data_IF_849352264664
#
_entry.id   IF_849352264664
#
_cell.length_a   1.000
_cell.length_b   1.000
_cell.length_c   1.000
_cell.angle_alpha   90.00
_cell.angle_beta   90.00
_cell.angle_gamma   90.00
#
_symmetry.space_group_name_H-M   'P 1'
#
loop_
_entity.id
_entity.type
_entity.pdbx_description
1 polymer ?
#
# COMPACT_ATOMS: atom_id res chain seq x y z
N UNK A 1 -29.14 7.89 12.78
CA UNK A 1 -28.66 6.69 13.29
C UNK A 1 -28.44 5.91 14.97
N UNK A 2 -29.39 5.23 15.38
CA UNK A 2 -29.51 5.32 16.72
C UNK A 2 -28.19 4.56 17.62
N UNK A 3 -27.40 5.23 18.96
CA UNK A 3 -26.81 4.86 19.54
C UNK A 3 -26.10 3.80 19.65
N UNK A 4 -26.83 2.25 19.57
CA UNK A 4 -26.64 1.40 19.45
C UNK A 4 -26.37 0.34 17.51
N UNK A 5 -26.34 1.38 16.76
CA UNK A 5 -26.11 0.90 15.50
C UNK A 5 -24.69 1.28 15.36
N UNK A 6 -23.97 2.21 16.11
CA UNK A 6 -22.73 2.90 16.15
C UNK A 6 -22.19 1.85 17.21
N UNK A 7 -22.56 1.16 18.19
CA UNK A 7 -22.12 0.55 19.09
C UNK A 7 -21.91 -1.01 18.32
N UNK A 8 -22.82 -1.48 17.02
CA UNK A 8 -22.41 -2.80 16.63
C UNK A 8 -21.56 -2.67 15.65
N UNK A 9 -21.10 -1.26 14.90
CA UNK A 9 -20.22 -1.05 14.03
C UNK A 9 -18.91 -1.09 14.82
N UNK A 10 -18.44 -0.84 15.76
CA UNK A 10 -17.41 -0.79 16.80
C UNK A 10 -17.05 -1.96 17.52
N UNK A 11 -18.28 -2.53 17.58
CA UNK A 11 -17.86 -4.01 18.34
C UNK A 11 -17.54 -4.87 16.91
N UNK A 12 -18.13 -5.01 15.77
CA UNK A 12 -17.08 -5.91 14.54
C UNK A 12 -16.56 -5.32 13.95
N UNK A 13 -15.72 -4.16 14.18
CA UNK A 13 -14.51 -3.66 14.02
C UNK A 13 -13.40 -4.60 15.14
N UNK A 14 -13.71 -4.39 16.35
CA UNK A 14 -13.16 -4.51 17.63
C UNK A 14 -12.93 -6.43 17.64
N UNK A 15 -14.01 -7.04 17.19
CA UNK A 15 -13.59 -8.59 16.89
C UNK A 15 -13.57 -8.88 16.17
N UNK A 16 -13.08 -8.20 14.91
CA UNK A 16 -12.26 -8.43 13.21
C UNK A 16 -10.90 -8.49 14.34
N UNK A 17 -10.18 -7.04 15.13
CA UNK A 17 -9.03 -7.11 15.40
C UNK A 17 -8.79 -8.22 16.47
N UNK A 18 -9.74 -8.86 17.56
CA UNK A 18 -9.45 -9.66 18.72
C UNK A 18 -9.68 -11.51 18.19
N UNK A 19 -10.21 -11.52 17.13
CA UNK A 19 -10.53 -12.43 16.14
C UNK A 19 -8.84 -12.93 15.50
N UNK A 20 -8.23 -11.94 14.77
CA UNK A 20 -6.96 -11.85 14.46
C UNK A 20 -5.74 -11.91 15.35
N UNK A 21 -5.89 -11.68 17.08
CA UNK A 21 -5.67 -11.24 17.71
C UNK A 21 -5.24 -13.09 18.17
N UNK A 22 -6.20 -13.93 18.29
CA UNK A 22 -6.38 -15.05 18.67
C UNK A 22 -5.96 -16.27 17.47
N UNK A 23 -5.63 -16.22 16.27
CA UNK A 23 -5.25 -16.68 15.54
C UNK A 23 -3.78 -16.39 15.59
N UNK A 24 -2.82 -15.06 15.83
CA UNK A 24 -1.64 -15.20 16.14
C UNK A 24 -1.16 -16.15 17.16
N UNK A 25 -1.81 -16.43 18.00
CA UNK A 25 -1.91 -17.20 19.45
C UNK A 25 -1.71 -18.21 18.98
N UNK A 26 -2.22 -19.38 17.93
CA UNK A 26 -2.79 -20.39 17.55
C UNK A 26 -2.20 -21.36 16.52
N UNK A 27 -0.88 -20.27 15.55
CA UNK A 27 -0.63 -21.05 14.31
C UNK A 27 0.93 -21.48 14.65
N UNK A 28 1.30 -22.28 15.59
CA UNK A 28 2.78 -22.76 15.77
C UNK A 28 2.48 -24.15 15.61
N UNK A 29 1.84 -24.86 14.34
CA UNK A 29 1.77 -26.06 13.71
C UNK A 29 2.51 -25.72 12.60
N UNK A 30 3.56 -25.95 11.57
CA UNK A 30 4.21 -25.97 10.77
C UNK A 30 3.48 -26.79 9.76
N UNK A 31 2.35 -26.19 8.96
CA UNK A 31 2.08 -26.72 7.59
C UNK A 31 1.08 -25.63 6.65
N UNK A 32 1.60 -24.95 5.82
CA UNK A 32 0.75 -24.59 4.83
C UNK A 32 1.70 -23.44 4.41
N UNK A 33 2.83 -23.83 3.78
CA UNK A 33 3.07 -22.46 2.46
C UNK A 33 1.66 -22.29 1.55
N UNK A 34 0.75 -21.69 1.66
CA UNK A 34 0.40 -21.36 0.55
C UNK A 34 1.21 -20.62 -0.61
N UNK A 35 0.61 -21.09 -2.18
CA UNK A 35 1.68 -20.92 -2.58
C UNK A 35 1.44 -18.79 -2.51
N UNK A 36 2.37 -18.08 -2.30
CA UNK A 36 2.77 -16.58 -1.97
C UNK A 36 2.39 -15.50 -3.20
N UNK A 37 1.88 -15.34 -3.68
CA UNK A 37 1.99 -14.77 -5.34
C UNK A 37 2.55 -13.42 -4.90
N UNK A 38 3.06 -12.90 -3.43
CA UNK A 38 3.32 -11.54 -3.56
C UNK A 38 4.59 -11.26 -4.28
N UNK A 39 4.63 -9.80 -4.76
CA UNK A 39 5.92 -9.74 -5.66
C UNK A 39 6.65 -7.92 -4.70
N UNK A 40 7.53 -8.06 -4.93
CA UNK A 40 9.02 -7.47 -4.88
C UNK A 40 8.87 -6.41 -6.10
N UNK A 41 9.04 -5.11 -5.57
CA UNK A 41 8.97 -4.11 -7.03
C UNK A 41 10.57 -3.64 -6.86
N UNK A 42 11.61 -4.38 -6.74
CA UNK A 42 12.83 -4.37 -7.17
C UNK A 42 13.44 -4.66 -8.26
N UNK A 43 14.37 -3.90 -8.89
CA UNK A 43 15.04 -4.73 -10.16
C UNK A 43 15.87 -6.49 -9.90
N UNK A 44 15.69 -7.06 -10.60
CA UNK A 44 16.25 -8.33 -10.24
C UNK A 44 15.62 -9.58 -9.65
N UNK A 45 13.84 -9.00 -9.17
CA UNK A 45 13.56 -10.02 -8.95
C UNK A 45 12.86 -10.30 -10.31
N UNK A 46 13.44 -11.13 -10.73
CA UNK A 46 12.80 -11.66 -12.15
C UNK A 46 12.08 -12.47 -12.70
N UNK A 47 11.60 -13.33 -11.09
CA UNK A 47 10.64 -14.20 -10.99
C UNK A 47 9.41 -14.15 -10.64
N UNK A 48 9.53 -12.96 -10.32
CA UNK A 48 8.28 -11.79 -9.66
C UNK A 48 8.08 -12.23 -8.61
N UNK A 49 8.81 -13.26 -7.84
CA UNK A 49 8.18 -13.45 -6.56
C UNK A 49 8.30 -12.18 -5.07
N UNK A 50 8.16 -12.46 -4.12
CA UNK A 50 8.73 -11.75 -2.83
C UNK A 50 10.17 -11.61 -2.29
N UNK A 51 10.64 -12.33 -3.11
CA UNK A 51 12.48 -12.75 -2.65
C UNK A 51 13.37 -12.40 -4.26
N UNK A 52 14.97 -11.80 -3.59
CA UNK A 52 15.60 -11.83 -4.54
C UNK A 52 16.35 -12.95 -4.32
N UNK A 53 16.78 -13.90 -4.89
CA UNK A 53 17.86 -15.12 -4.53
C UNK A 53 18.42 -15.64 -6.01
N UNK A 54 18.78 -16.95 -5.87
CA UNK A 54 19.26 -17.66 -6.81
C UNK A 54 18.24 -18.35 -7.99
N UNK A 55 17.28 -18.07 -7.86
CA UNK A 55 15.79 -19.00 -8.91
C UNK A 55 15.84 -17.66 -9.67
N UNK A 56 15.72 -16.38 -9.58
CA UNK A 56 15.99 -15.23 -10.38
C UNK A 56 17.25 -15.11 -11.46
N UNK A 57 18.61 -15.67 -10.61
CA UNK A 57 19.41 -15.69 -11.51
C UNK A 57 19.74 -17.04 -12.47
N UNK A 58 19.49 -17.62 -11.91
CA UNK A 58 18.73 -19.13 -12.99
C UNK A 58 17.64 -18.59 -14.28
N UNK A 59 16.67 -17.91 -14.14
CA UNK A 59 16.04 -17.69 -15.00
C UNK A 59 16.45 -16.05 -15.64
N UNK A 60 17.42 -15.23 -15.12
CA UNK A 60 18.17 -14.58 -16.06
C UNK A 60 18.99 -15.03 -16.69
N UNK A 61 19.87 -16.25 -16.02
CA UNK A 61 20.82 -16.92 -17.65
C UNK A 61 20.03 -17.43 -18.84
N UNK A 62 18.74 -17.84 -18.26
CA UNK A 62 18.02 -18.05 -19.32
C UNK A 62 17.68 -17.41 -20.29
N UNK A 63 16.83 -15.96 -19.77
CA UNK A 63 16.74 -14.65 -21.28
C UNK A 63 17.82 -14.53 -21.32
N UNK A 64 19.13 -14.43 -20.67
CA UNK A 64 19.97 -13.61 -21.23
C UNK A 64 20.37 -15.07 -22.45
N UNK A 65 20.87 -15.93 -22.80
CA UNK A 65 20.62 -17.45 -23.54
C UNK A 65 19.83 -17.36 -24.57
N UNK A 66 18.91 -16.65 -24.56
CA UNK A 66 17.59 -16.34 -25.63
C UNK A 66 16.52 -17.90 -25.11
N UNK A 67 16.18 -18.19 -24.33
CA UNK A 67 15.79 -20.20 -24.21
C UNK A 67 14.09 -19.48 -23.28
N UNK A 68 14.41 -17.78 -23.04
CA UNK A 68 13.16 -17.56 -22.30
C UNK A 68 12.98 -16.37 -23.19
N UNK A 69 11.68 -15.70 -23.23
CA UNK A 69 11.71 -13.94 -23.98
C UNK A 69 11.54 -13.61 -22.85
N UNK A 70 12.27 -12.34 -22.89
CA UNK A 70 12.81 -11.07 -22.35
C UNK A 70 11.11 -10.39 -21.92
N UNK A 71 10.47 -10.08 -22.86
CA UNK A 71 9.21 -9.51 -22.61
C UNK A 71 7.94 -9.54 -21.40
N UNK A 72 8.34 -10.75 -21.18
CA UNK A 72 7.66 -11.44 -19.83
C UNK A 72 8.02 -10.68 -18.59
N UNK A 73 9.51 -10.58 -18.41
CA UNK A 73 10.16 -10.26 -17.41
C UNK A 73 11.19 -8.97 -17.22
N UNK A 74 9.86 -7.70 -16.70
CA UNK A 74 10.52 -6.35 -17.03
C UNK A 74 11.61 -5.93 -15.76
N UNK A 75 11.60 -6.86 -14.87
CA UNK A 75 12.50 -6.74 -13.51
C UNK A 75 13.80 -6.99 -14.18
N UNK A 76 13.88 -7.98 -15.17
CA UNK A 76 15.43 -8.44 -15.37
C UNK A 76 16.24 -7.36 -15.82
N UNK A 77 16.13 -6.55 -16.16
CA UNK A 77 16.74 -5.30 -16.34
C UNK A 77 17.31 -5.02 -15.43
N UNK A 78 18.41 -5.31 -14.56
CA UNK A 78 18.34 -5.01 -12.98
C UNK A 78 19.13 -4.28 -12.96
N UNK A 79 20.66 -3.80 -13.57
CA UNK A 79 20.96 -2.44 -13.19
C UNK A 79 21.14 -1.07 -14.31
N UNK A 80 18.73 -1.21 -14.23
CA UNK A 80 18.52 -0.11 -15.46
C UNK A 80 18.70 0.34 -16.24
N UNK A 81 19.94 -0.24 -17.27
CA UNK A 81 20.74 0.25 -18.36
C UNK A 81 19.97 0.44 -19.61
N UNK A 82 18.67 -0.44 -19.47
CA UNK A 82 17.81 -0.92 -21.06
C UNK A 82 17.91 -1.59 -21.48
N UNK A 83 18.98 -2.92 -21.00
CA UNK A 83 19.83 -3.74 -21.87
C UNK A 83 19.75 -5.16 -21.03
N UNK A 84 19.12 -6.62 -21.20
CA UNK A 84 19.45 -7.68 -20.43
C UNK A 84 20.56 -8.30 -20.81
N UNK A 85 21.47 -8.31 -19.79
CA UNK A 85 22.77 -8.67 -20.51
C UNK A 85 23.92 -9.79 -18.98
N UNK A 86 25.21 -10.05 -19.70
CA UNK A 86 25.63 -10.34 -18.32
C UNK A 86 26.40 -8.94 -16.85
N UNK A 87 25.99 -7.89 -17.44
CA UNK A 87 25.92 -7.15 -16.42
C UNK A 87 24.88 -7.10 -15.61
N UNK A 88 24.12 -7.11 -15.62
CA UNK A 88 22.60 -7.18 -15.07
C UNK A 88 23.24 -8.65 -14.24
N UNK A 89 23.02 -9.88 -14.59
CA UNK A 89 23.57 -10.90 -14.18
C UNK A 89 24.92 -10.51 -12.82
N UNK A 90 25.74 -9.56 -12.92
CA UNK A 90 26.30 -9.07 -12.28
C UNK A 90 25.93 -8.16 -11.36
N UNK A 91 25.22 -7.46 -11.56
CA UNK A 91 24.61 -6.87 -10.53
C UNK A 91 23.78 -7.65 -9.49
N UNK A 92 22.62 -8.55 -10.38
CA UNK A 92 22.11 -9.52 -9.53
C UNK A 92 22.74 -9.99 -8.64
N UNK A 93 24.12 -10.86 -8.85
CA UNK A 93 24.71 -11.69 -7.77
C UNK A 93 25.04 -10.52 -6.58
N UNK A 94 25.41 -9.52 -6.87
CA UNK A 94 25.40 -8.28 -5.71
C UNK A 94 24.47 -8.18 -5.24
N UNK A 95 23.73 -7.74 -5.58
CA UNK A 95 22.00 -7.76 -4.67
C UNK A 95 21.87 -8.92 -4.01
N UNK A 96 22.25 -10.49 -4.14
CA UNK A 96 22.08 -11.74 -3.57
C UNK A 96 22.89 -11.69 -2.18
N UNK A 97 23.76 -11.33 -2.70
CA UNK A 97 25.48 -11.10 -1.32
C UNK A 97 25.36 -10.26 -0.76
N UNK A 98 24.27 -8.91 -1.11
CA UNK A 98 24.20 -7.79 0.10
C UNK A 98 25.15 -6.94 -0.02
N UNK A 99 25.93 -6.78 -1.61
CA UNK A 99 26.65 -6.16 -1.50
C UNK A 99 26.53 -4.91 -2.91
N UNK A 100 25.54 -4.26 -2.44
CA UNK A 100 24.98 -3.11 -2.95
C UNK A 100 24.52 -1.81 -2.20
N UNK A 101 24.88 -0.84 -3.01
CA UNK A 101 24.81 0.75 -2.45
C UNK A 101 23.60 1.82 -2.91
N UNK A 102 22.71 0.65 -3.91
CA UNK A 102 21.52 0.85 -4.85
C UNK A 102 20.91 -0.47 -5.48
N UNK A 103 19.76 0.35 -5.44
CA UNK A 103 18.80 -0.61 -6.21
C UNK A 103 17.92 0.09 -7.18
N UNK A 104 17.21 -1.03 -8.16
CA UNK A 104 16.45 -0.19 -9.24
C UNK A 104 14.91 -0.27 -8.45
N UNK A 105 13.94 0.44 -8.59
CA UNK A 105 12.80 0.27 -7.90
C UNK A 105 11.79 0.68 -9.20
N UNK A 106 10.79 -0.11 -9.58
CA UNK A 106 9.64 -0.04 -10.07
C UNK A 106 8.36 0.64 -9.02
N UNK A 107 7.92 1.87 -9.06
CA UNK A 107 6.87 1.91 -8.27
C UNK A 107 5.76 1.78 -8.99
N UNK A 108 4.76 2.17 -8.35
CA UNK A 108 3.29 1.54 -8.48
C UNK A 108 2.56 2.24 -9.89
N UNK A 109 3.32 3.38 -9.87
CA UNK A 109 3.12 4.08 -11.67
C UNK A 109 3.97 4.08 -12.60
N UNK A 110 5.01 2.55 -12.52
CA UNK A 110 5.76 2.31 -13.67
C UNK A 110 6.77 3.10 -13.80
N UNK A 111 7.24 3.71 -12.79
CA UNK A 111 8.35 4.55 -13.12
C UNK A 111 9.33 4.04 -12.49
N UNK A 112 10.48 3.63 -13.21
CA UNK A 112 11.69 3.24 -12.69
C UNK A 112 12.75 4.24 -12.61
N UNK A 113 13.40 3.80 -10.86
CA UNK A 113 14.00 4.52 -9.91
C UNK A 113 15.42 3.99 -9.63
N UNK A 114 16.46 4.67 -9.17
CA UNK A 114 17.61 3.71 -8.60
C UNK A 114 17.55 4.89 -7.06
N UNK A 115 17.56 4.10 -6.29
CA UNK A 115 17.19 4.52 -4.88
C UNK A 115 18.66 3.78 -3.89
N UNK A 116 19.34 5.12 -3.43
CA UNK A 116 19.96 4.43 -2.18
C UNK A 116 19.98 2.96 -1.23
N UNK A 117 21.12 2.24 -1.38
CA UNK A 117 20.32 0.79 -0.41
C UNK A 117 21.36 0.61 0.50
N UNK A 118 20.96 0.40 1.53
CA UNK A 118 19.49 0.20 2.38
C UNK A 118 19.60 2.10 2.60
N UNK A 119 17.49 2.12 2.31
CA UNK A 119 17.13 3.19 2.24
C UNK A 119 16.89 3.21 3.66
N UNK A 120 17.45 5.01 4.05
CA UNK A 120 17.60 5.63 5.18
C UNK A 120 17.03 7.27 4.97
N UNK A 121 16.09 7.29 6.21
CA UNK A 121 16.38 9.20 6.22
C UNK A 121 14.64 9.12 4.92
N UNK A 122 13.78 8.68 5.25
CA UNK A 122 12.64 8.46 4.60
C UNK A 122 11.34 9.65 4.73
N UNK A 123 10.43 10.20 3.89
CA UNK A 123 9.35 10.60 4.01
C UNK A 123 8.25 9.88 3.83
N UNK A 124 7.21 9.88 4.71
CA UNK A 124 5.99 9.26 4.35
C UNK A 124 5.37 10.20 4.68
N UNK A 125 4.58 10.31 2.97
CA UNK A 125 3.48 11.87 2.76
C UNK A 125 2.29 11.38 3.45
N UNK A 126 1.49 9.93 3.40
CA UNK A 126 0.54 9.28 3.98
C UNK A 126 0.89 8.66 4.84
N UNK A 127 -0.31 8.79 5.91
CA UNK A 127 -0.64 8.57 6.80
C UNK A 127 -0.54 6.53 6.50
N UNK A 128 -0.55 6.46 5.60
CA UNK A 128 -0.98 5.02 5.81
C UNK A 128 -0.10 4.28 5.42
N UNK A 129 1.25 4.87 4.66
CA UNK A 129 2.54 4.43 5.30
C UNK A 129 3.53 4.76 5.70
N UNK A 130 3.32 5.21 6.92
CA UNK A 130 3.64 5.85 8.26
C UNK A 130 3.09 4.46 9.03
N UNK A 131 1.95 4.09 8.80
CA UNK A 131 1.45 2.74 9.51
C UNK A 131 2.38 1.60 8.90
N UNK A 132 2.54 1.44 7.55
CA UNK A 132 3.22 0.15 7.36
C UNK A 132 4.57 0.00 7.73
N UNK A 133 5.40 1.17 7.47
CA UNK A 133 6.75 1.65 8.28
C UNK A 133 6.96 0.69 9.83
N UNK A 134 5.97 1.45 10.86
CA UNK A 134 5.60 1.71 11.81
C UNK A 134 5.26 -0.07 12.27
N UNK A 135 4.48 -0.58 11.38
CA UNK A 135 4.78 -1.96 11.53
C UNK A 135 5.53 -3.19 11.16
N UNK A 136 6.65 -2.41 10.28
CA UNK A 136 7.61 -3.38 10.12
C UNK A 136 8.44 -3.07 11.21
N UNK A 137 8.79 -1.86 11.97
CA UNK A 137 9.30 -1.39 13.44
C UNK A 137 10.55 -0.73 12.67
N UNK A 138 10.35 -0.11 11.73
CA UNK A 138 11.64 0.53 10.45
C UNK A 138 11.04 1.68 11.00
N UNK A 139 10.83 2.74 12.06
CA UNK A 139 10.38 4.05 12.52
C UNK A 139 11.46 4.89 12.47
N UNK A 140 12.78 3.93 12.87
CA UNK A 140 14.29 4.75 13.05
C UNK A 140 14.30 5.45 11.23
N UNK A 141 13.95 4.25 10.26
CA UNK A 141 14.38 4.92 8.89
C UNK A 141 13.82 5.88 8.26
N UNK A 142 12.79 7.02 9.67
CA UNK A 142 11.68 8.13 9.11
C UNK A 142 12.48 9.06 9.74
N UNK A 143 12.50 9.82 8.57
CA UNK A 143 13.57 11.46 8.95
C UNK A 143 12.02 12.18 8.83
N UNK A 144 10.80 12.19 8.34
CA UNK A 144 9.87 12.96 8.59
C UNK A 144 8.36 12.40 7.97
N UNK A 145 7.24 12.54 8.64
CA UNK A 145 5.62 11.83 8.35
C UNK A 145 4.75 12.99 8.18
N UNK A 146 3.57 12.57 8.03
CA UNK A 146 2.52 13.33 8.11
C UNK A 146 1.35 12.08 8.82
N UNK A 147 1.00 12.96 9.84
CA UNK A 147 0.26 11.93 10.85
C UNK A 147 -1.06 11.98 10.29
N UNK A 148 -1.94 11.02 10.82
CA UNK A 148 -3.05 10.86 10.33
C UNK A 148 -4.24 11.88 11.73
N UNK A 149 -4.96 12.14 11.42
CA UNK A 149 -6.47 12.62 12.77
C UNK A 149 -6.51 11.74 13.73
N UNK A 150 -6.20 10.17 13.47
CA UNK A 150 -6.51 9.27 14.37
C UNK A 150 -4.79 8.55 15.12
N UNK A 151 -4.71 9.53 16.17
CA UNK A 151 -3.14 9.43 17.20
C UNK A 151 -2.72 7.90 17.34
N UNK A 152 -3.88 6.67 17.62
CA UNK A 152 -3.31 5.77 17.61
C UNK A 152 -3.05 4.87 16.88
N UNK A 153 -3.30 4.92 16.00
CA UNK A 153 -2.94 3.97 14.81
C UNK A 153 -1.05 4.11 14.46
N UNK A 154 -1.07 5.52 15.09
CA UNK A 154 0.47 5.59 14.43
C UNK A 154 1.49 6.01 15.61
N UNK A 155 1.28 5.43 16.92
CA UNK A 155 1.98 5.84 17.97
C UNK A 155 3.35 5.21 18.27
N UNK A 156 3.74 4.16 17.41
CA UNK A 156 5.38 4.21 17.18
C UNK A 156 6.10 5.18 16.98
N UNK A 157 5.65 5.74 15.33
CA UNK A 157 6.60 6.82 14.72
C UNK A 157 5.92 7.43 15.17
N UNK A 158 4.98 8.40 16.32
CA UNK A 158 5.15 9.49 17.09
C UNK A 158 5.92 9.58 18.14
N UNK A 159 6.10 8.33 18.52
CA UNK A 159 6.90 8.64 19.61
C UNK A 159 8.53 8.39 19.25
N UNK A 160 8.84 8.16 18.10
CA UNK A 160 10.29 7.98 17.40
C UNK A 160 10.90 9.84 17.15
N UNK A 161 12.07 9.52 16.68
CA UNK A 161 12.66 11.10 16.62
C UNK A 161 12.28 11.38 15.12
N UNK A 162 11.20 10.87 14.30
CA UNK A 162 11.02 11.29 13.05
C UNK A 162 10.59 12.58 13.48
N UNK A 163 10.50 13.58 12.06
CA UNK A 163 9.94 14.79 12.37
C UNK A 163 8.28 14.73 11.57
N UNK A 164 7.77 14.88 12.75
CA UNK A 164 6.10 15.33 12.33
C UNK A 164 5.41 16.72 11.41
N UNK A 165 5.95 16.05 10.16
CA UNK A 165 5.50 17.38 9.20
C UNK A 165 3.91 18.18 9.30
N UNK A 166 2.85 17.39 9.21
CA UNK A 166 1.68 18.05 9.50
C UNK A 166 0.80 16.47 9.56
N UNK A 167 -0.78 17.00 10.71
CA UNK A 167 -1.88 16.43 10.60
C UNK A 167 -2.64 16.68 9.33
N UNK A 168 -2.48 15.60 8.27
CA UNK A 168 -3.05 16.09 7.03
C UNK A 168 -2.85 15.07 5.93
N UNK A 169 -3.57 15.50 4.51
CA UNK A 169 -3.00 14.76 3.88
C UNK A 169 -2.32 14.72 2.74
N UNK A 170 -2.03 16.36 2.31
CA UNK A 170 -1.33 16.87 1.66
C UNK A 170 0.00 17.64 1.75
N UNK A 171 0.77 17.73 1.10
CA UNK A 171 2.41 18.20 1.06
C UNK A 171 1.56 19.51 0.30
N UNK A 172 1.20 21.23 1.03
CA UNK A 172 1.22 22.50 0.71
C UNK A 172 2.70 23.26 0.85
N UNK A 173 2.72 23.96 0.93
CA UNK A 173 3.69 25.27 0.98
C UNK A 173 4.39 25.29 2.61
N UNK A 174 3.71 25.02 3.52
CA UNK A 174 3.84 25.00 5.16
C UNK A 174 4.66 23.39 5.41
N UNK A 175 4.20 22.46 5.02
CA UNK A 175 4.90 20.88 4.69
C UNK A 175 6.25 21.04 4.02
N UNK A 176 6.04 21.07 2.31
CA UNK A 176 7.09 21.87 2.02
C UNK A 176 8.23 22.61 2.68
N UNK A 177 7.82 23.66 3.19
CA UNK A 177 9.05 24.05 4.15
C UNK A 177 9.77 23.22 5.50
N UNK A 178 9.13 22.46 5.90
CA UNK A 178 9.19 21.67 6.73
C UNK A 178 10.19 20.23 6.37
N UNK A 179 10.22 19.69 5.13
CA UNK A 179 10.57 18.87 4.65
C UNK A 179 12.07 19.67 3.91
N UNK A 180 12.12 21.14 3.47
CA UNK A 180 13.47 21.19 2.93
C UNK A 180 14.08 22.19 4.22
N UNK A 181 13.77 21.75 5.66
CA UNK A 181 14.11 21.77 6.83
C UNK A 181 14.90 20.73 7.81
N UNK A 182 13.59 19.76 6.89
CA UNK A 182 14.79 18.01 7.35
C UNK A 182 15.78 17.52 6.38
N UNK A 183 15.70 18.35 5.38
CA UNK A 183 16.64 17.93 4.37
C UNK A 183 18.11 19.12 4.43
N UNK A 184 18.02 20.44 4.92
CA UNK A 184 18.71 20.94 4.95
C UNK A 184 19.76 20.40 6.73
N UNK A 185 18.42 20.47 7.86
CA UNK A 185 19.91 19.13 9.10
C UNK A 185 20.10 17.68 8.35
N UNK A 186 19.39 17.31 7.91
CA UNK A 186 20.47 16.02 7.09
C UNK A 186 21.36 16.25 6.45
N UNK A 187 21.63 17.45 5.55
CA UNK A 187 22.92 18.06 4.73
C UNK A 187 23.60 18.05 5.72
N UNK A 188 23.55 18.67 7.04
CA UNK A 188 24.21 19.67 7.63
C UNK A 188 25.09 18.23 8.48
N UNK A 189 24.86 17.33 8.16
CA UNK A 189 25.38 15.82 9.21
C UNK A 189 26.03 14.83 7.87
N UNK A 190 25.79 15.62 6.71
CA UNK A 190 26.73 14.71 5.40
C UNK A 190 25.38 13.65 5.21
N UNK A 191 24.08 13.51 5.37
CA UNK A 191 22.89 12.65 5.21
C UNK A 191 22.10 13.53 4.42
N UNK A 192 21.78 12.64 3.20
CA UNK A 192 20.53 13.02 2.78
C UNK A 192 19.17 12.33 2.95
N UNK A 193 17.74 13.07 2.44
CA UNK A 193 16.37 12.57 2.32
C UNK A 193 16.64 11.21 1.49
N UNK A 194 16.10 9.95 1.71
CA UNK A 194 16.62 9.20 0.76
C UNK A 194 15.68 8.40 -0.41
N UNK A 195 14.29 9.11 0.18
CA UNK A 195 13.16 8.87 -0.79
C UNK A 195 11.57 9.52 -0.21
N UNK A 196 10.80 9.90 -0.73
CA UNK A 196 9.51 10.52 -0.44
C UNK A 196 8.44 9.62 -1.00
N UNK A 197 8.18 9.03 0.29
CA UNK A 197 6.82 7.77 -0.78
C UNK A 197 5.48 8.44 -0.30
N UNK A 198 4.84 8.33 -1.38
CA UNK A 198 3.08 8.79 -1.17
C UNK A 198 2.57 7.86 -2.27
N UNK A 199 0.98 7.70 -2.14
CA UNK A 199 0.23 6.75 -2.65
C UNK A 199 -0.84 7.62 -3.69
N UNK A 200 -0.83 9.08 -3.67
CA UNK A 200 -2.05 9.75 -4.44
C UNK A 200 -1.17 10.74 -4.96
N UNK A 201 -1.04 10.95 -6.49
CA UNK A 201 -1.04 12.51 -6.79
C UNK A 201 -1.21 13.49 -6.57
N UNK A 202 -2.15 14.27 -5.81
CA UNK A 202 -2.67 14.89 -5.20
C UNK A 202 -2.36 14.94 -3.56
N UNK A 203 -1.63 14.15 -3.47
CA UNK A 203 -0.96 14.60 -1.85
C UNK A 203 0.38 14.63 -1.89
N UNK A 204 1.22 15.04 -2.85
CA UNK A 204 2.47 15.54 -3.00
C UNK A 204 2.48 16.49 -4.02
N UNK A 205 2.25 17.85 -3.29
CA UNK A 205 2.69 19.56 -3.87
C UNK A 205 4.04 19.34 -3.99
N UNK A 206 4.28 20.38 -4.88
CA UNK A 206 5.90 20.58 -4.94
C UNK A 206 7.01 19.09 -5.31
N UNK A 207 6.18 18.45 -6.45
CA UNK A 207 7.13 17.06 -6.91
C UNK A 207 8.04 17.59 -7.24
N UNK A 208 7.77 18.46 -8.25
CA UNK A 208 8.94 18.88 -9.67
C UNK A 208 10.61 19.78 -9.31
N UNK A 209 9.73 20.15 -7.54
CA UNK A 209 10.73 21.15 -6.68
C UNK A 209 11.96 19.78 -5.96
N UNK A 210 10.87 18.53 -5.19
CA UNK A 210 11.60 17.70 -4.84
C UNK A 210 12.10 16.64 -6.38
N UNK A 211 11.67 16.59 -7.00
CA UNK A 211 12.83 16.13 -8.50
C UNK A 211 14.19 16.88 -9.19
N UNK A 212 13.61 17.91 -8.73
CA UNK A 212 15.11 19.48 -8.82
C UNK A 212 16.14 19.02 -8.37
N UNK A 213 15.71 18.68 -6.94
CA UNK A 213 16.49 18.85 -6.02
C UNK A 213 16.88 16.99 -5.65
N UNK A 214 16.93 16.31 -6.55
CA UNK A 214 17.33 15.04 -6.77
C UNK A 214 16.93 14.07 -5.71
N UNK A 215 15.81 14.01 -5.14
CA UNK A 215 15.37 13.63 -4.04
C UNK A 215 14.41 12.34 -4.59
N UNK A 216 14.17 10.72 -4.93
CA UNK A 216 13.58 10.09 -5.42
C UNK A 216 12.36 10.37 -4.69
N UNK A 217 11.23 10.22 -5.49
CA UNK A 217 9.67 9.96 -5.31
C UNK A 217 9.50 8.81 -5.25
N UNK A 218 8.49 8.08 -4.53
CA UNK A 218 7.97 6.33 -5.00
C UNK A 218 6.65 6.49 -4.24
N UNK A 219 5.90 5.89 -5.44
CA UNK A 219 4.89 5.12 -5.24
C UNK A 219 4.65 3.62 -5.10
N UNK A 220 4.48 3.29 -3.86
CA UNK A 220 4.62 2.22 -3.59
C UNK A 220 2.69 2.06 -2.78
N UNK A 221 1.96 1.78 -3.82
CA UNK A 221 0.40 1.06 -3.20
C UNK A 221 -0.07 0.44 -2.22
N UNK A 222 0.16 0.49 -1.46
CA UNK A 222 -1.10 -0.45 -0.15
C UNK A 222 -1.94 -0.33 0.67
N UNK A 223 -2.67 0.23 -0.34
CA UNK A 223 -4.31 0.16 0.50
C UNK A 223 -5.34 -0.62 -0.03
N UNK A 224 -4.84 -1.64 -0.49
CA UNK A 224 -5.62 -2.45 -1.28
C UNK A 224 -5.41 -4.07 -0.75
N UNK A 225 -5.89 -5.13 -0.27
CA UNK A 225 -5.68 -6.21 0.17
C UNK A 225 -4.43 -6.74 -0.83
N UNK A 226 -4.48 -6.93 -2.16
CA UNK A 226 -3.33 -7.62 -3.09
C UNK A 226 -2.56 -6.45 -2.72
N UNK A 227 -2.45 -5.24 -2.59
CA UNK A 227 -1.53 -4.33 -2.67
C UNK A 227 -0.30 -4.36 -1.48
N UNK A 228 -1.02 -4.79 -0.09
CA UNK A 228 -0.74 -4.88 1.14
C UNK A 228 0.44 -5.76 1.26
N UNK A 229 0.29 -6.52 0.85
CA UNK A 229 1.31 -8.29 0.88
C UNK A 229 2.45 -7.79 0.31
N UNK A 230 2.88 -7.31 -0.76
CA UNK A 230 3.71 -6.57 -1.72
C UNK A 230 4.25 -5.63 -1.03
N UNK A 231 3.46 -4.35 -0.84
CA UNK A 231 3.96 -3.17 -0.06
C UNK A 231 4.99 -3.90 1.25
N UNK A 232 4.55 -4.62 2.01
CA UNK A 232 5.39 -5.31 3.49
C UNK A 232 6.90 -6.09 2.77
N UNK A 233 6.95 -6.61 1.76
CA UNK A 233 7.72 -7.42 1.23
C UNK A 233 9.06 -6.46 0.65
N UNK A 234 8.33 -5.12 -0.23
CA UNK A 234 8.78 -4.08 -0.99
C UNK A 234 9.51 -3.49 0.30
N UNK A 235 8.79 -2.35 1.00
CA UNK A 235 9.02 -1.92 1.84
C UNK A 235 10.53 -2.95 3.27
N UNK A 236 9.96 -4.10 3.70
CA UNK A 236 11.10 -4.35 4.04
C UNK A 236 12.80 -4.58 3.63
N UNK A 237 11.88 -4.86 2.27
CA UNK A 237 13.61 -5.27 1.35
C UNK A 237 14.26 -3.82 1.11
N UNK A 238 13.82 -2.55 0.85
CA UNK A 238 14.17 -1.51 0.96
C UNK A 238 14.79 -0.77 1.81
N UNK A 239 14.22 -0.91 3.16
CA UNK A 239 14.94 -0.65 4.34
C UNK A 239 16.13 -1.77 4.59
N UNK A 240 16.11 -2.91 4.20
CA UNK A 240 17.38 -4.02 4.16
C UNK A 240 17.21 -4.01 5.76
N UNK A 241 18.69 -5.48 6.12
CA UNK A 241 19.23 -5.84 7.17
C UNK A 241 17.72 -6.96 7.86
N UNK A 242 17.44 -6.70 9.01
CA UNK A 242 16.41 -7.07 9.43
C UNK A 242 15.20 -6.99 9.19
N UNK A 243 14.74 -5.55 8.78
CA UNK A 243 13.52 -5.39 8.23
C UNK A 243 13.10 -6.22 6.84
N UNK A 244 14.03 -6.66 6.20
CA UNK A 244 13.99 -7.92 4.98
C UNK A 244 13.34 -9.26 5.59
N UNK A 245 13.72 -9.67 6.46
CA UNK A 245 12.94 -10.75 6.97
C UNK A 245 11.30 -10.30 8.11
N UNK A 246 11.00 -9.29 8.59
CA UNK A 246 9.88 -8.68 8.95
C UNK A 246 8.91 -8.26 7.76
N UNK A 247 9.67 -7.78 6.62
CA UNK A 247 8.28 -7.24 5.41
C UNK A 247 8.07 -8.94 4.91
N UNK A 248 8.76 -10.37 4.56
CA UNK A 248 8.48 -11.15 4.38
C UNK A 248 7.34 -11.93 5.33
N UNK A 249 7.52 -11.72 6.61
CA UNK A 249 6.79 -12.54 7.81
C UNK A 249 5.54 -11.76 7.87
N UNK A 250 5.63 -10.57 7.06
CA UNK A 250 4.24 -9.44 7.43
C UNK A 250 3.42 -9.50 5.88
N UNK A 251 4.10 -10.03 5.25
CA UNK A 251 3.76 -10.44 3.63
C UNK A 251 2.94 -11.69 3.69
N UNK A 252 3.81 -12.72 4.20
CA UNK A 252 3.37 -13.95 4.39
C UNK A 252 1.68 -14.31 5.68
N UNK A 253 2.02 -13.22 6.50
CA UNK A 253 0.92 -12.94 7.24
C UNK A 253 -0.43 -12.47 6.75
N UNK A 254 -0.05 -11.38 5.86
CA UNK A 254 -1.37 -11.37 5.19
C UNK A 254 -1.76 -12.30 3.90
N UNK A 255 -1.22 -13.13 3.24
CA UNK A 255 -1.30 -14.11 2.67
C UNK A 255 -2.30 -15.32 3.30
N UNK A 256 -1.88 -15.57 4.63
CA UNK A 256 -2.85 -16.60 5.57
C UNK A 256 -3.60 -16.33 5.84
N UNK A 257 -3.85 -14.89 6.13
CA UNK A 257 -5.34 -14.18 6.47
C UNK A 257 -6.12 -14.13 5.32
N UNK A 258 -5.92 -14.18 3.84
CA UNK A 258 -6.55 -13.84 2.74
C UNK A 258 -6.80 -15.75 2.38
N UNK A 259 -6.27 -16.53 2.78
CA UNK A 259 -6.40 -18.14 2.40
C UNK A 259 -7.31 -18.46 3.64
N UNK A 260 -7.20 -18.27 4.79
CA UNK A 260 -8.26 -18.57 6.07
C UNK A 260 -9.61 -18.10 5.94
N UNK A 261 -9.49 -16.54 5.30
CA UNK A 261 -10.93 -15.86 4.90
C UNK A 261 -11.41 -16.47 3.47
N UNK A 262 -10.52 -16.98 2.98
CA UNK A 262 -11.59 -17.82 1.62
C UNK A 262 -11.95 -19.46 1.47
N UNK A 263 -11.18 -19.97 2.62
CA UNK A 263 -11.04 -21.64 3.62
C UNK A 263 -12.37 -21.35 3.76
N UNK A 264 -12.38 -20.36 4.96
CA UNK A 264 -13.71 -20.33 5.60
C UNK A 264 -14.67 -19.69 5.13
N UNK A 265 -15.08 -19.08 4.24
CA UNK A 265 -16.26 -18.91 3.32
C UNK A 265 -16.70 -19.29 2.62
N UNK A 266 -15.48 -20.68 1.91
CA UNK A 266 -15.60 -21.58 1.01
C UNK A 266 -16.74 -21.91 -0.34
N UNK A 267 -17.83 -22.31 -0.36
CA UNK A 267 -18.71 -22.78 -1.00
C UNK A 267 -20.29 -21.78 -0.51
N UNK A 268 -20.20 -20.94 0.71
CA UNK A 268 -21.15 -20.20 0.76
C UNK A 268 -21.35 -19.49 0.31
N UNK A 269 -23.10 -19.30 -0.02
CA UNK A 269 -23.81 -18.56 -0.83
C UNK A 269 -23.11 -16.70 -0.56
N UNK A 270 -23.11 -16.02 -1.39
CA UNK A 270 -22.16 -14.72 -1.25
C UNK A 270 -23.16 -14.11 -1.47
N UNK A 271 -23.07 -12.90 -0.13
CA UNK A 271 -23.86 -12.06 0.26
C UNK A 271 -23.07 -10.73 -0.99
N UNK A 272 -24.11 -10.31 -1.42
CA UNK A 272 -23.82 -8.82 -2.28
C UNK A 272 -24.27 -7.87 -1.49
N UNK A 273 -23.12 -6.41 -1.39
CA UNK A 273 -22.69 -5.75 -0.66
C UNK A 273 -22.08 -4.67 -1.42
N UNK A 274 -22.70 -3.28 -1.17
CA UNK A 274 -22.41 -2.00 -1.79
C UNK A 274 -21.22 -1.42 -0.39
N UNK A 275 -20.09 -0.83 -1.34
CA UNK A 275 -19.60 -0.14 0.05
C UNK A 275 -19.55 1.22 -0.64
N UNK A 276 -19.82 2.21 0.56
CA UNK A 276 -20.25 3.42 0.59
C UNK A 276 -19.38 4.32 1.28
N UNK A 277 -18.27 5.37 0.71
CA UNK A 277 -17.59 6.06 1.86
C UNK A 277 -18.71 7.18 2.42
N UNK A 278 -17.83 7.84 3.14
CA UNK A 278 -18.58 9.08 4.22
C UNK A 278 -19.38 9.80 3.72
N UNK A 279 -19.16 10.05 2.44
CA UNK A 279 -19.67 11.16 1.44
C UNK A 279 -20.86 10.56 0.96
N UNK A 280 -21.32 9.32 1.30
CA UNK A 280 -22.25 8.80 0.14
C UNK A 280 -21.80 8.25 -0.93
N UNK A 281 -20.66 8.24 -1.28
CA UNK A 281 -20.01 7.69 -2.83
C UNK A 281 -20.02 6.19 -2.74
N UNK A 282 -20.82 5.86 -3.82
CA UNK A 282 -20.31 3.91 -3.89
C UNK A 282 -19.15 3.83 -5.43
N UNK A 283 -18.50 3.07 -4.12
CA UNK A 283 -17.78 2.38 -4.23
C UNK A 283 -17.40 1.86 -5.50
N UNK A 284 -16.58 2.30 -6.48
CA UNK A 284 -16.51 1.25 -7.89
C UNK A 284 -15.91 0.00 -7.45
N UNK A 285 -15.99 -0.61 -8.63
CA UNK A 285 -15.26 -2.10 -8.75
C UNK A 285 -13.85 -2.30 -8.19
N UNK A 286 -12.74 -1.33 -8.77
CA UNK A 286 -11.39 -1.10 -8.57
C UNK A 286 -10.96 -0.14 -7.26
N UNK A 287 -11.83 -0.09 -6.54
CA UNK A 287 -11.96 0.80 -4.93
C UNK A 287 -11.27 -0.67 -4.36
N UNK A 288 -10.32 -0.46 -2.98
CA UNK A 288 -10.03 -1.26 -1.68
C UNK A 288 -11.09 -1.37 -0.69
N UNK A 289 -12.59 -0.88 -0.95
CA UNK A 289 -13.70 -1.06 -0.46
C UNK A 289 -14.67 -2.55 -1.05
N UNK A 290 -14.11 -2.66 -2.92
CA UNK A 290 -14.86 -3.25 -3.17
C UNK A 290 -14.12 -5.08 -3.03
N UNK A 291 -13.01 -4.12 -3.18
CA UNK A 291 -11.53 -5.40 -3.09
C UNK A 291 -11.90 -6.25 -1.24
N UNK A 292 -12.28 -5.39 -0.36
CA UNK A 292 -12.52 -5.90 1.17
C UNK A 292 -13.86 -6.66 1.14
N UNK A 293 -14.68 -6.12 0.45
CA UNK A 293 -15.49 -6.99 0.10
C UNK A 293 -15.61 -8.52 -0.43
N UNK A 294 -15.03 -8.39 -1.60
CA UNK A 294 -14.54 -9.95 -2.35
C UNK A 294 -14.01 -10.69 -1.57
N UNK A 295 -12.87 -10.16 -0.83
CA UNK A 295 -11.94 -11.09 0.05
C UNK A 295 -12.81 -11.46 1.53
N UNK A 296 -13.80 -10.60 2.11
CA UNK A 296 -14.56 -11.53 2.57
C UNK A 296 -15.53 -12.21 2.39
N UNK A 297 -15.44 -12.72 1.35
CA UNK A 297 -16.28 -13.65 0.56
C UNK A 297 -17.77 -12.97 -0.25
N UNK A 298 -17.91 -11.68 -0.26
CA UNK A 298 -19.04 -10.86 -0.73
C UNK A 298 -18.69 -10.74 -2.06
N UNK A 299 -20.07 -10.58 -3.11
CA UNK A 299 -19.87 -9.68 -4.13
C UNK A 299 -20.44 -8.45 -4.54
N UNK A 300 -19.14 -7.71 -4.53
CA UNK A 300 -19.67 -5.77 -4.64
C UNK A 300 -20.76 -5.34 -6.03
N UNK A 301 -21.05 -4.73 -5.48
CA UNK A 301 -22.56 -4.47 -6.67
C UNK A 301 -22.25 -2.75 -6.84
N UNK A 302 -21.75 -2.37 -7.94
CA UNK A 302 -21.81 -1.37 -8.49
C UNK A 302 -22.92 -0.39 -9.54
N UNK A 303 -23.36 -0.07 -8.78
CA UNK A 303 -25.29 0.89 -9.30
C UNK A 303 -24.76 1.44 -10.44
N UNK A 304 -23.37 1.51 -11.34
CA UNK A 304 -23.46 1.95 -12.91
C UNK A 304 -21.46 1.27 -12.88
N UNK A 305 -21.97 0.34 -13.89
CA UNK A 305 -20.60 -0.16 -14.21
C UNK A 305 -20.25 1.03 -15.38
N UNK A 306 -18.72 1.24 -14.37
CA UNK A 306 -17.80 1.92 -15.48
C UNK A 306 -18.06 3.58 -15.12
N UNK A 307 -18.78 3.65 -13.74
CA UNK A 307 -19.04 5.47 -12.92
C UNK A 307 -17.52 5.14 -12.27
N UNK A 308 -16.47 5.96 -12.75
CA UNK A 308 -15.13 6.40 -11.63
C UNK A 308 -15.49 6.82 -10.86
N UNK A 309 -14.83 6.62 -9.48
CA UNK A 309 -15.05 7.36 -8.24
C UNK A 309 -15.23 8.24 -8.13
N UNK A 310 -16.19 8.77 -8.87
CA UNK A 310 -16.70 10.44 -9.30
C UNK A 310 -18.13 10.41 -8.16
N UNK A 311 -18.57 11.50 -7.31
CA UNK A 311 -19.61 11.32 -6.33
C UNK A 311 -20.85 11.19 -7.69
N UNK A 312 -21.37 10.26 -6.98
CA UNK A 312 -22.96 10.14 -7.54
C UNK A 312 -23.77 11.84 -7.32
N UNK A 313 -23.55 12.39 -8.06
CA UNK A 313 -24.04 13.87 -8.17
C UNK A 313 -25.50 13.76 -7.61
N UNK A 314 -26.16 14.37 -6.52
CA UNK A 314 -27.46 14.44 -6.52
C UNK A 314 -27.77 16.01 -7.63
N UNK A 315 -28.72 16.19 -8.54
CA UNK A 315 -29.02 16.95 -9.16
C UNK A 315 -28.17 18.87 -8.53
N UNK A 316 -28.42 18.81 -7.82
CA UNK A 316 -27.98 20.01 -6.80
C UNK A 316 -26.44 19.95 -5.92
N UNK A 317 -25.74 18.91 -6.23
CA UNK A 317 -24.51 19.09 -5.61
C UNK A 317 -23.88 18.52 -4.61
N UNK A 318 -23.48 17.30 -4.03
CA UNK A 318 -23.10 17.20 -2.67
C UNK A 318 -22.22 18.14 -2.20
N UNK A 319 -23.02 19.05 -1.22
CA UNK A 319 -22.33 20.41 -0.59
C UNK A 319 -21.02 19.40 0.51
N UNK A 320 -19.49 19.85 0.37
CA UNK A 320 -18.52 18.88 1.05
C UNK A 320 -19.24 18.58 2.99
N UNK A 321 -18.47 17.50 2.98
CA UNK A 321 -18.88 17.34 4.28
C UNK A 321 -17.73 17.97 5.10
N UNK A 322 -18.05 19.42 6.03
CA UNK A 322 -17.68 19.47 6.96
C UNK A 322 -17.86 19.42 8.88
N UNK A 323 -18.49 18.31 8.88
CA UNK A 323 -18.03 17.88 10.03
C UNK A 323 -19.85 17.45 10.72
N UNK A 324 -20.90 18.61 9.78
CA UNK A 324 -22.08 18.54 9.91
C UNK A 324 -22.73 18.26 8.77
N UNK A 325 -23.21 16.94 9.10
CA UNK A 325 -23.93 16.19 7.65
C UNK A 325 -25.45 17.11 7.79
N UNK A 326 -25.56 17.90 7.02
CA UNK A 326 -27.22 18.28 6.54
C UNK A 326 -27.71 17.84 5.67
N UNK A 327 -27.82 16.52 5.16
CA UNK A 327 -28.67 15.32 4.46
C UNK A 327 -29.78 16.30 3.80
N UNK A 328 -29.64 16.49 2.26
CA UNK A 328 -30.61 17.14 1.42
C UNK A 328 -31.71 16.21 1.61
N UNK A 329 -32.90 16.73 1.04
CA UNK A 329 -33.93 15.16 0.62
C UNK A 329 -33.67 14.92 -0.15
N UNK A 330 -32.98 15.34 -1.81
CA UNK A 330 -32.31 15.04 -2.25
C UNK A 330 -30.87 13.39 -2.28
N UNK A 331 -30.38 14.27 -1.12
CA UNK A 331 -29.10 12.86 -0.50
C UNK A 331 -30.16 11.61 0.11
N UNK A 332 -30.97 11.74 0.55
CA UNK A 332 -32.08 10.81 1.10
C UNK A 332 -33.10 9.94 -0.16
N UNK A 333 -32.94 10.61 -1.23
CA UNK A 333 -33.74 10.28 -2.57
C UNK A 333 -32.93 8.85 -3.17
N UNK A 334 -31.59 9.65 -2.86
CA UNK A 334 -30.32 8.80 -4.03
C UNK A 334 -30.30 7.55 -2.84
N UNK A 335 -30.06 7.37 -1.56
CA UNK A 335 -29.93 6.95 -0.84
C UNK A 335 -30.92 5.74 -1.17
N UNK A 336 -32.39 6.03 -1.02
CA UNK A 336 -33.36 5.34 -1.57
C UNK A 336 -33.56 4.51 -3.15
N UNK A 337 -33.21 5.09 -3.92
CA UNK A 337 -32.98 4.70 -5.17
C UNK A 337 -31.82 3.64 -5.45
N UNK A 338 -30.79 3.79 -4.55
CA UNK A 338 -29.65 3.02 -4.05
C UNK A 338 -30.35 1.49 -3.46
N UNK A 339 -30.92 1.94 -2.66
CA UNK A 339 -31.76 0.72 -1.46
C UNK A 339 -32.56 -0.12 -2.83
N UNK A 340 -33.36 0.53 -3.30
CA UNK A 340 -34.55 0.26 -4.09
C UNK A 340 -33.80 -0.87 -5.07
N UNK A 341 -32.54 0.06 -6.04
CA UNK A 341 -31.60 -0.86 -6.47
C UNK A 341 -31.48 -2.59 -6.15
N UNK A 342 -30.84 -2.35 -4.77
CA UNK A 342 -30.53 -3.20 -4.30
C UNK A 342 -31.60 -4.38 -3.83
N UNK A 343 -32.41 -3.66 -3.45
CA UNK A 343 -33.93 -4.86 -3.47
C UNK A 343 -34.03 -5.25 -4.49
N UNK A 344 -34.74 -4.62 -5.62
CA UNK A 344 -34.85 -4.84 -7.02
C UNK A 344 -33.79 -6.13 -7.86
N UNK A 345 -32.43 -6.08 -7.13
CA UNK A 345 -31.59 -7.34 -7.46
C UNK A 345 -31.38 -7.91 -6.68
N UNK A 346 -32.11 -8.85 -5.51
CA UNK A 346 -32.54 -9.45 -5.00
C UNK A 346 -31.61 -9.48 -3.72
N UNK A 347 -30.76 -8.63 -3.54
CA UNK A 347 -29.87 -7.88 -2.57
C UNK A 347 -30.52 -7.96 -1.04
N UNK A 348 -30.78 -8.48 -0.41
CA UNK A 348 -31.49 -8.30 0.71
C UNK A 348 -31.14 -10.03 1.37
#
# INVERSE_FOLDING_TARGET
>A
MNTKQIAVLGVVVVLIIAAVAVVITKSDDGKGNADIEASLAIGGNVNNDYKINNEDLELLDKIINGDVSADEYPLADVNGDGNINDADKAYLKKIISNDVKSVWVTDSYGNVQEINYPLRNVIAVNADMAMFISNLGAVDCVAGFIASKYPVEQTLIRNSDATCIADGRQVKEAEYKKIREIAADLDSKGEEIGAIFYYSTSALGFKADFEAAGIPILNIYCTSPDSNADAYATYGYLFGGEYVQKGIDMCQYCYNVYDHIEKTVGDREKVKAIGLNMNFYVCNNESQYADIIRYAGGIHVETQPGASSEPVKSADGITKFDGKVDYTEADYDYIKDVVDQLETSNIV
#
